data_IF_042612871374
#
_entry.id   IF_042612871374
#
_cell.length_a   1.000
_cell.length_b   1.000
_cell.length_c   1.000
_cell.angle_alpha   90.00
_cell.angle_beta   90.00
_cell.angle_gamma   90.00
#
_symmetry.space_group_name_H-M   'P 1'
#
loop_
_entity.id
_entity.type
_entity.pdbx_description
1 polymer ?
#
# COMPACT_ATOMS: atom_id res chain seq x y z
N UNK A 1 20.71 -11.23 19.15
CA UNK A 1 19.86 -10.43 17.83
C UNK A 1 20.50 -10.79 16.68
N UNK A 2 19.69 -11.73 16.36
CA UNK A 2 20.35 -12.33 14.98
C UNK A 2 19.22 -12.32 13.39
N UNK A 3 18.53 -11.00 13.64
CA UNK A 3 17.49 -10.53 13.36
C UNK A 3 17.59 -9.75 12.40
N UNK A 4 18.53 -9.37 12.02
CA UNK A 4 18.74 -8.11 10.69
C UNK A 4 19.27 -8.21 9.74
N UNK A 5 18.91 -9.08 8.99
CA UNK A 5 19.58 -9.37 7.50
C UNK A 5 19.73 -7.49 6.68
N UNK A 6 21.45 -7.22 7.08
CA UNK A 6 21.20 -5.82 6.31
C UNK A 6 20.63 -5.77 4.56
N UNK A 7 21.21 -7.41 4.33
CA UNK A 7 21.23 -7.63 2.78
C UNK A 7 19.21 -7.22 2.77
N UNK A 8 18.78 -8.05 3.73
CA UNK A 8 17.20 -7.56 2.73
C UNK A 8 16.96 -6.39 2.94
N UNK A 9 17.36 -5.44 4.12
CA UNK A 9 17.04 -4.21 4.36
C UNK A 9 17.36 -3.20 2.72
N UNK A 10 18.61 -3.61 2.21
CA UNK A 10 19.15 -2.67 1.23
C UNK A 10 18.25 -3.57 -0.24
N UNK A 11 18.17 -4.92 -0.07
CA UNK A 11 17.27 -5.20 -1.17
C UNK A 11 15.79 -4.07 -1.20
N UNK A 12 14.84 -4.23 -0.06
CA UNK A 12 13.75 -3.99 0.12
C UNK A 12 14.09 -2.82 -0.26
N UNK A 13 14.80 -1.60 -0.03
CA UNK A 13 15.25 -0.22 -0.14
C UNK A 13 15.48 -0.18 -1.52
N UNK A 14 15.93 -0.55 -2.32
CA UNK A 14 16.79 -0.51 -3.54
C UNK A 14 15.62 -0.67 -4.51
N UNK A 15 14.48 -1.78 -4.69
CA UNK A 15 13.60 -2.42 -4.83
C UNK A 15 11.89 -1.34 -4.80
N UNK A 16 12.38 -0.80 -3.60
CA UNK A 16 11.10 0.35 -3.29
C UNK A 16 11.39 1.30 -3.54
N UNK A 17 12.80 1.73 -3.97
CA UNK A 17 13.11 3.68 -4.80
C UNK A 17 12.84 3.21 -6.50
N UNK A 18 12.93 1.84 -6.84
CA UNK A 18 13.05 1.01 -8.09
C UNK A 18 11.05 1.48 -8.85
N UNK A 19 10.26 1.01 -7.65
CA UNK A 19 9.36 0.75 -8.03
C UNK A 19 8.31 2.47 -7.47
N UNK A 20 8.85 3.11 -6.50
CA UNK A 20 8.81 4.34 -6.71
C UNK A 20 9.21 5.32 -8.02
N UNK A 21 10.59 4.99 -8.69
CA UNK A 21 10.89 5.87 -10.12
C UNK A 21 9.94 5.49 -11.20
N UNK A 22 8.87 3.94 -10.96
CA UNK A 22 8.01 3.78 -11.85
C UNK A 22 6.86 4.38 -11.30
N UNK A 23 6.37 4.50 -10.23
CA UNK A 23 5.18 5.27 -9.73
C UNK A 23 4.82 6.56 -10.07
N UNK A 24 6.28 7.29 -10.24
CA UNK A 24 6.77 8.59 -10.38
C UNK A 24 6.52 8.98 -12.31
N UNK A 25 6.86 8.07 -13.11
CA UNK A 25 7.37 7.89 -14.25
C UNK A 25 5.25 7.87 -14.79
N UNK A 26 5.28 6.80 -14.36
CA UNK A 26 3.17 6.51 -14.40
C UNK A 26 2.60 7.86 -14.27
N UNK A 27 3.21 8.21 -12.92
CA UNK A 27 2.40 9.73 -12.31
C UNK A 27 2.50 11.21 -13.16
N UNK A 28 3.49 11.03 -13.88
CA UNK A 28 3.73 11.51 -15.16
C UNK A 28 2.93 12.04 -16.41
N UNK A 29 3.51 10.63 -17.01
CA UNK A 29 2.26 9.95 -18.01
C UNK A 29 0.53 10.24 -18.18
N UNK A 30 0.07 9.48 -17.06
CA UNK A 30 -1.30 9.49 -16.89
C UNK A 30 -1.69 10.37 -15.63
N UNK A 31 -1.06 10.60 -14.48
CA UNK A 31 -1.47 11.51 -13.24
C UNK A 31 -2.34 12.91 -14.16
N UNK A 32 -2.63 13.08 -15.35
CA UNK A 32 -3.99 14.64 -15.18
C UNK A 32 -4.98 13.76 -15.15
N UNK A 33 -5.17 12.49 -15.19
CA UNK A 33 -6.47 11.65 -14.86
C UNK A 33 -6.36 11.00 -13.20
N UNK A 34 -6.77 11.62 -11.99
CA UNK A 34 -6.59 10.39 -11.16
C UNK A 34 -7.05 9.30 -11.04
N UNK A 35 -8.74 8.92 -11.80
CA UNK A 35 -8.70 7.72 -11.72
C UNK A 35 -8.22 6.97 -12.36
N UNK A 36 -7.06 7.32 -13.58
CA UNK A 36 -6.75 6.50 -14.50
C UNK A 36 -5.05 5.72 -13.52
N UNK A 37 -4.66 7.09 -13.13
CA UNK A 37 -3.45 6.88 -12.44
C UNK A 37 -3.81 6.01 -11.28
N UNK A 38 -5.14 5.79 -10.35
CA UNK A 38 -4.89 4.25 -9.53
C UNK A 38 -5.26 3.66 -10.09
N UNK A 39 -6.80 3.41 -11.20
CA UNK A 39 -6.29 2.15 -11.89
C UNK A 39 -4.95 1.16 -12.31
N UNK A 40 -3.97 2.11 -13.07
CA UNK A 40 -3.07 1.79 -13.74
C UNK A 40 -1.53 1.20 -12.10
N UNK A 41 -1.72 2.02 -11.38
CA UNK A 41 -1.39 2.04 -10.18
C UNK A 41 -1.92 0.70 -9.41
N UNK A 42 -2.60 0.65 -9.42
CA UNK A 42 -3.47 -0.72 -8.87
C UNK A 42 -3.31 -2.15 -9.19
N UNK A 43 -3.31 -2.06 -10.65
CA UNK A 43 -3.04 -2.95 -11.91
C UNK A 43 -2.06 -3.35 -11.64
N UNK A 44 -1.12 -2.68 -11.74
CA UNK A 44 0.60 -3.03 -11.92
C UNK A 44 0.51 -3.94 -10.22
N UNK A 45 0.18 -3.11 -9.39
CA UNK A 45 0.66 -3.58 -7.72
C UNK A 45 -0.18 -5.25 -7.84
N UNK A 46 -0.99 -5.31 -8.57
CA UNK A 46 -2.02 -6.70 -8.37
C UNK A 46 -1.48 -7.50 -9.10
N UNK A 47 -0.46 -6.92 -10.48
CA UNK A 47 0.05 -8.03 -11.26
C UNK A 47 1.62 -8.69 -10.15
N UNK A 48 2.37 -7.88 -9.59
CA UNK A 48 3.39 -8.47 -8.47
C UNK A 48 3.06 -9.00 -7.60
N UNK A 49 1.65 -8.47 -6.77
CA UNK A 49 0.80 -9.54 -5.70
C UNK A 49 0.93 -11.09 -6.27
N UNK A 50 0.18 -10.97 -7.28
CA UNK A 50 -0.40 -12.29 -7.82
C UNK A 50 1.11 -13.17 -8.60
N UNK A 51 2.08 -12.12 -8.36
CA UNK A 51 3.37 -13.01 -9.26
C UNK A 51 3.51 -13.29 -8.11
N UNK A 52 3.92 -12.89 -6.88
CA UNK A 52 4.38 -13.32 -5.28
C UNK A 52 3.78 -14.14 -4.67
N UNK A 53 2.12 -14.25 -4.97
CA UNK A 53 1.39 -15.57 -4.38
C UNK A 53 2.02 -16.45 -5.33
N UNK A 54 1.67 -16.42 -6.73
CA UNK A 54 2.08 -17.93 -7.51
C UNK A 54 3.54 -18.22 -7.30
N UNK A 55 4.34 -17.58 -6.82
CA UNK A 55 5.66 -17.98 -6.21
C UNK A 55 5.95 -18.38 -5.03
N UNK A 56 5.09 -17.87 -4.37
CA UNK A 56 4.68 -18.62 -2.65
C UNK A 56 4.03 -20.07 -2.48
N UNK A 57 3.00 -20.34 -4.00
CA UNK A 57 2.71 -21.20 -3.53
C UNK A 57 3.27 -22.62 -4.60
N UNK A 58 4.55 -22.35 -4.86
CA UNK A 58 5.51 -23.00 -6.12
C UNK A 58 6.92 -23.34 -5.47
N UNK A 59 6.75 -22.65 -4.46
CA UNK A 59 8.26 -22.71 -3.45
C UNK A 59 7.74 -23.55 -2.02
N UNK A 60 8.14 -24.31 -1.69
CA UNK A 60 7.58 -24.92 -0.16
C UNK A 60 8.08 -24.01 1.28
N UNK A 61 9.29 -23.43 1.04
CA UNK A 61 10.00 -22.77 2.33
C UNK A 61 9.87 -21.25 1.52
N UNK A 62 9.24 -20.11 1.68
CA UNK A 62 9.77 -19.14 1.46
C UNK A 62 10.64 -18.04 2.93
N UNK A 63 10.51 -18.57 3.70
CA UNK A 63 10.61 -17.55 4.72
C UNK A 63 12.34 -18.27 4.90
N UNK A 64 13.27 -18.62 3.95
CA UNK A 64 15.25 -18.26 4.36
C UNK A 64 15.17 -18.25 2.90
N UNK A 65 16.53 -17.72 2.51
CA UNK A 65 17.00 -17.85 1.55
C UNK A 65 16.78 -16.84 0.57
N UNK A 66 17.55 -17.44 -0.60
CA UNK A 66 16.96 -16.44 -2.29
C UNK A 66 15.78 -16.04 -1.97
N UNK A 67 14.71 -17.09 -1.84
CA UNK A 67 12.92 -17.17 -2.24
C UNK A 67 12.44 -15.84 -1.03
N UNK A 68 13.02 -15.80 0.24
CA UNK A 68 12.51 -14.78 0.72
C UNK A 68 12.95 -13.09 0.53
N UNK A 69 14.37 -12.65 -0.24
CA UNK A 69 14.41 -11.56 -1.07
C UNK A 69 14.01 -11.33 -2.49
N UNK A 70 13.32 -12.54 -3.03
CA UNK A 70 12.62 -12.64 -3.98
C UNK A 70 11.23 -12.14 -3.46
N UNK A 71 10.58 -12.59 -3.05
CA UNK A 71 9.16 -12.23 -2.28
C UNK A 71 9.57 -10.31 -1.63
N UNK A 72 10.54 -10.30 -1.14
CA UNK A 72 11.05 -8.63 -0.68
C UNK A 72 10.87 -7.71 -2.06
N UNK A 73 11.29 -8.27 -2.67
CA UNK A 73 11.89 -7.47 -4.02
C UNK A 73 10.33 -7.00 -4.47
N UNK A 74 9.56 -7.63 -4.60
CA UNK A 74 8.05 -8.08 -5.44
C UNK A 74 7.45 -6.75 -4.67
N UNK A 75 7.32 -7.09 -3.18
CA UNK A 75 6.36 -6.36 -2.69
C UNK A 75 6.81 -4.73 -2.36
N UNK A 76 8.26 -4.89 -2.08
CA UNK A 76 9.23 -3.26 -1.85
C UNK A 76 8.57 -2.43 -3.49
N UNK A 77 8.61 -3.40 -4.43
CA UNK A 77 8.80 -2.70 -6.05
C UNK A 77 6.92 -2.28 -5.96
N UNK A 78 6.55 -3.00 -5.64
CA UNK A 78 5.00 -3.04 -5.38
C UNK A 78 3.89 -2.01 -4.60
N UNK A 79 4.65 -1.70 -3.27
CA UNK A 79 4.57 -0.58 -2.36
C UNK A 79 5.34 0.57 -2.47
N UNK A 80 6.29 0.89 -3.34
CA UNK A 80 7.29 2.06 -4.44
C UNK A 80 6.34 2.67 -4.51
N UNK A 81 5.74 1.62 -5.96
CA UNK A 81 4.84 2.52 -6.63
C UNK A 81 3.41 2.64 -6.39
N UNK A 82 2.94 2.22 -5.51
CA UNK A 82 1.63 2.79 -4.29
C UNK A 82 2.06 4.14 -3.68
N UNK A 83 3.38 4.06 -2.65
CA UNK A 83 3.50 5.32 -2.36
C UNK A 83 3.76 6.54 -3.68
N UNK A 84 4.41 6.26 -4.27
CA UNK A 84 4.36 7.11 -5.41
C UNK A 84 3.00 7.61 -5.79
N UNK A 85 2.33 7.09 -6.52
CA UNK A 85 0.89 6.68 -6.66
C UNK A 85 -0.37 8.04 -5.96
N UNK A 86 0.01 7.36 -4.36
CA UNK A 86 -0.63 7.93 -3.67
C UNK A 86 -0.09 9.89 -2.99
N UNK A 87 1.08 9.53 -3.32
CA UNK A 87 1.74 11.27 -3.20
C UNK A 87 1.69 12.31 -4.48
N UNK A 88 1.08 11.80 -5.47
CA UNK A 88 0.66 12.38 -6.72
C UNK A 88 -0.83 12.89 -6.47
N UNK A 89 -1.49 11.92 -6.01
CA UNK A 89 -2.69 11.79 -5.54
C UNK A 89 -3.51 13.24 -4.88
N UNK A 90 -2.13 13.55 -4.21
CA UNK A 90 -2.22 14.83 -2.88
C UNK A 90 -3.41 14.90 -2.18
N UNK A 91 -4.26 13.96 -2.00
CA UNK A 91 -5.36 14.03 -1.38
C UNK A 91 -5.02 14.56 0.60
N UNK A 92 -5.60 15.41 0.65
CA UNK A 92 -5.07 15.94 1.99
C UNK A 92 -5.79 14.66 3.06
N UNK A 93 -4.29 14.66 4.10
CA UNK A 93 -4.44 13.43 5.06
C UNK A 93 -3.96 12.15 4.75
N UNK A 94 -3.50 11.83 3.35
CA UNK A 94 -3.08 10.70 2.68
C UNK A 94 -1.51 10.48 2.58
N UNK A 95 -0.64 11.66 2.94
CA UNK A 95 0.91 11.21 2.85
C UNK A 95 1.31 10.50 3.63
N UNK A 96 2.66 10.08 3.81
CA UNK A 96 3.18 9.01 4.66
C UNK A 96 3.76 9.46 6.17
N UNK A 97 3.25 11.16 6.01
CA UNK A 97 3.44 11.38 7.94
C UNK A 97 2.19 11.62 8.13
N UNK A 98 0.75 11.08 7.78
CA UNK A 98 -0.24 11.01 8.33
C UNK A 98 -0.77 9.69 9.58
N UNK A 99 0.22 9.20 9.80
CA UNK A 99 -0.35 7.62 11.05
C UNK A 99 0.60 8.98 12.61
N UNK A 100 1.45 9.60 12.19
CA UNK A 100 2.13 10.32 13.14
C UNK A 100 1.27 11.79 13.51
N UNK A 101 0.88 12.10 12.11
CA UNK A 101 0.37 13.55 12.35
C UNK A 101 -1.10 13.32 12.75
N UNK A 102 -1.24 12.44 12.19
CA UNK A 102 -3.18 12.00 13.03
C UNK A 102 -2.98 11.44 14.27
N UNK A 103 -2.08 10.74 14.52
CA UNK A 103 -2.34 10.57 16.46
C UNK A 103 -2.09 12.02 16.86
N UNK A 104 -1.11 12.63 16.65
CA UNK A 104 -0.77 14.27 17.47
C UNK A 104 -2.03 14.48 16.74
N UNK A 105 -2.64 14.82 15.84
CA UNK A 105 -3.61 15.80 15.66
C UNK A 105 -4.87 15.05 16.09
N UNK A 106 -4.75 13.84 16.29
CA UNK A 106 -6.15 13.97 17.31
C UNK A 106 -6.40 13.77 18.53
N UNK A 107 -4.71 13.89 18.77
CA UNK A 107 -4.61 14.14 20.72
C UNK A 107 -4.87 15.38 21.15
N UNK A 108 -4.11 16.40 20.03
CA UNK A 108 -4.22 17.98 20.18
C UNK A 108 -5.99 18.69 19.70
N UNK A 109 -6.30 17.72 18.67
CA UNK A 109 -7.86 18.39 18.16
C UNK A 109 -9.17 17.44 19.21
N UNK A 110 -7.82 17.15 20.12
CA UNK A 110 -9.53 16.14 21.27
C UNK A 110 -10.37 17.25 21.66
N UNK A 111 -11.33 16.75 22.25
CA UNK A 111 -12.19 17.93 23.11
C UNK A 111 -11.27 17.72 24.87
N UNK A 112 -10.92 16.86 24.73
CA UNK A 112 -9.65 16.73 26.12
C UNK A 112 -8.64 17.83 26.09
N UNK A 113 -7.86 18.34 24.75
CA UNK A 113 -7.29 19.31 24.92
C UNK A 113 -7.59 20.45 24.15
N UNK A 114 -9.15 20.78 23.81
CA UNK A 114 -9.78 21.83 24.13
C UNK A 114 -9.97 22.29 22.22
N UNK A 115 -10.04 21.17 21.49
CA UNK A 115 -9.70 21.38 20.18
C UNK A 115 -11.40 21.03 19.65
N UNK A 116 -12.05 21.75 18.34
CA UNK A 116 -12.75 21.91 17.44
C UNK A 116 -13.25 20.97 16.45
N UNK A 117 -12.47 19.78 16.71
CA UNK A 117 -11.64 19.14 15.14
C UNK A 117 -12.66 18.87 14.14
N UNK A 118 -12.57 19.16 12.79
CA UNK A 118 -14.03 18.81 12.10
C UNK A 118 -14.24 17.74 11.02
N UNK A 119 -13.08 16.96 11.42
CA UNK A 119 -13.47 15.30 10.87
C UNK A 119 -11.69 14.43 11.13
N UNK A 120 -12.45 14.20 12.56
CA UNK A 120 -11.21 13.29 13.28
C UNK A 120 -11.39 11.51 12.64
N UNK A 121 -12.77 11.28 13.03
CA UNK A 121 -13.11 10.03 12.31
C UNK A 121 -12.64 9.41 11.29
N UNK A 122 -12.48 10.21 9.96
CA UNK A 122 -12.01 9.83 9.14
C UNK A 122 -10.69 9.15 9.30
N UNK A 123 -9.86 10.17 9.95
CA UNK A 123 -7.97 9.27 10.11
C UNK A 123 -8.40 8.51 10.83
N UNK A 124 -8.95 7.92 12.26
CA UNK A 124 -9.27 7.69 13.10
C UNK A 124 -9.59 6.06 12.41
N UNK A 125 -10.43 6.24 11.96
CA UNK A 125 -10.98 4.79 11.16
C UNK A 125 -9.78 4.23 10.04
N UNK A 126 -9.01 5.59 9.27
CA UNK A 126 -7.49 4.70 8.67
C UNK A 126 -7.01 4.13 8.93
N UNK A 127 -6.62 4.78 10.77
CA UNK A 127 -5.34 4.10 11.21
C UNK A 127 -5.62 2.98 12.04
N UNK A 128 -7.02 2.98 12.42
CA UNK A 128 -7.47 1.68 12.86
C UNK A 128 -7.83 0.77 12.04
N UNK A 129 -8.09 0.71 10.78
CA UNK A 129 -8.29 -0.61 10.03
C UNK A 129 -6.87 -0.66 9.26
N UNK A 130 -5.66 -0.15 9.36
CA UNK A 130 -4.26 -0.39 9.32
C UNK A 130 -3.65 -0.88 9.98
N UNK A 131 -3.93 -0.84 11.48
CA UNK A 131 -3.93 -1.41 12.61
C UNK A 131 -4.43 -2.79 12.28
N UNK A 132 -5.73 -2.40 12.42
CA UNK A 132 -6.61 -3.93 12.04
C UNK A 132 -6.21 -5.11 11.08
N UNK A 133 -5.63 -4.40 10.22
CA UNK A 133 -4.79 -5.02 9.01
C UNK A 133 -4.06 -5.66 9.57
N UNK A 134 -3.12 -5.23 9.84
CA UNK A 134 -1.58 -5.26 10.42
C UNK A 134 -1.97 -7.00 11.55
N UNK A 135 -3.14 -6.36 12.48
CA UNK A 135 -3.36 -7.77 13.90
C UNK A 135 -3.56 -8.87 12.58
N UNK A 136 -4.29 -8.87 11.60
CA UNK A 136 -5.15 -10.18 11.00
C UNK A 136 -3.83 -10.66 10.13
N UNK A 137 -2.89 -9.93 9.21
CA UNK A 137 -2.10 -10.16 8.64
C UNK A 137 -1.03 -10.93 9.75
N UNK A 138 -0.96 -10.60 11.30
CA UNK A 138 -0.13 -11.34 11.47
C UNK A 138 -0.32 -12.91 12.25
N UNK A 139 -1.58 -12.66 13.04
CA UNK A 139 -2.24 -13.47 12.90
C UNK A 139 -2.19 -15.13 11.65
N UNK A 140 -2.67 -14.36 10.45
CA UNK A 140 -2.38 -15.36 9.35
C UNK A 140 -1.24 -15.63 8.93
N UNK A 141 -0.30 -15.05 9.31
CA UNK A 141 1.27 -15.49 8.60
C UNK A 141 1.65 -16.31 10.26
N UNK A 142 1.25 -16.25 11.48
CA UNK A 142 1.71 -17.19 12.40
C UNK A 142 0.98 -18.57 12.31
N UNK A 143 -0.20 -18.29 12.02
CA UNK A 143 -1.39 -19.61 11.84
C UNK A 143 -1.36 -20.47 10.13
N UNK A 144 -0.94 -19.53 9.58
CA UNK A 144 -1.49 -20.09 8.38
C UNK A 144 -0.52 -19.84 7.12
N UNK A 145 0.80 -19.46 7.43
CA UNK A 145 1.74 -19.08 6.87
C UNK A 145 1.37 -17.67 5.83
N UNK A 146 2.70 -17.14 4.95
CA UNK A 146 3.14 -16.24 4.38
C UNK A 146 1.54 -16.09 2.95
N UNK A 147 1.34 -17.30 2.56
CA UNK A 147 0.76 -17.41 1.23
C UNK A 147 -0.62 -17.25 1.63
N UNK A 148 -1.10 -17.08 3.18
CA UNK A 148 -2.61 -16.54 3.28
C UNK A 148 -2.65 -15.77 2.93
N UNK A 149 -1.94 -14.45 4.02
CA UNK A 149 -1.95 -13.25 3.53
C UNK A 149 -1.62 -12.89 2.19
N UNK A 150 -1.08 -13.38 0.96
CA UNK A 150 -0.78 -13.17 -0.28
C UNK A 150 -2.80 -13.66 -0.62
N UNK A 151 -2.78 -14.34 -0.67
CA UNK A 151 -4.56 -14.96 -1.22
C UNK A 151 -5.42 -13.68 -0.55
N UNK A 152 -5.52 -12.98 0.58
CA UNK A 152 -6.05 -12.37 1.18
C UNK A 152 -6.36 -10.90 0.14
N UNK A 153 -4.86 -10.53 0.65
CA UNK A 153 -4.25 -9.37 -0.09
C UNK A 153 -4.43 -9.14 -2.11
N UNK A 154 -4.34 -10.24 -2.21
CA UNK A 154 -4.83 -10.68 -3.97
C UNK A 154 -6.31 -10.43 -4.00
N UNK A 155 -7.14 -11.10 -3.06
CA UNK A 155 -8.63 -11.21 -3.07
C UNK A 155 -8.94 -9.51 -2.99
N UNK A 156 -8.63 -8.72 -1.95
CA UNK A 156 -8.87 -7.43 -1.80
C UNK A 156 -8.78 -6.38 -2.59
N UNK A 157 -7.52 -6.97 -3.34
CA UNK A 157 -6.96 -5.27 -4.35
C UNK A 157 -7.73 -6.07 -5.55
N UNK A 158 -7.87 -7.13 -6.09
CA UNK A 158 -8.91 -7.62 -7.06
C UNK A 158 -10.38 -6.76 -6.82
N UNK A 159 -10.88 -7.02 -5.68
CA UNK A 159 -12.19 -6.31 -5.59
C UNK A 159 -11.58 -4.20 -5.81
N UNK A 160 -10.55 -4.31 -5.16
CA UNK A 160 -10.43 -2.73 -5.57
C UNK A 160 -10.56 -2.37 -6.80
N UNK A 161 -9.33 -2.91 -7.54
CA UNK A 161 -9.38 -3.02 -9.21
C UNK A 161 -10.40 -3.08 -9.50
N UNK A 162 -11.14 -4.14 -9.95
CA UNK A 162 -12.68 -3.81 -10.43
C UNK A 162 -13.48 -2.70 -9.88
N UNK A 163 -13.91 -2.24 -8.37
CA UNK A 163 -14.46 -1.19 -8.30
C UNK A 163 -13.51 0.26 -8.78
N UNK A 164 -12.57 0.33 -9.09
CA UNK A 164 -11.70 1.49 -10.16
C UNK A 164 -12.31 1.63 -11.13
N UNK A 165 -11.75 0.28 -11.46
CA UNK A 165 -12.02 0.29 -13.05
C UNK A 165 -13.42 1.19 -13.46
N UNK A 166 -14.50 0.68 -12.81
CA UNK A 166 -15.28 1.76 -12.98
C UNK A 166 -15.46 2.89 -12.61
N UNK A 167 -14.53 3.61 -11.75
CA UNK A 167 -14.41 5.34 -12.29
C UNK A 167 -13.43 5.17 -13.15
N UNK A 168 -12.48 4.68 -13.50
CA UNK A 168 -11.72 4.92 -14.76
C UNK A 168 -12.31 5.46 -16.13
N UNK A 169 -12.96 5.21 -16.33
CA UNK A 169 -13.78 6.21 -17.40
C UNK A 169 -15.18 7.10 -16.77
N UNK A 170 -15.00 7.44 -15.57
CA UNK A 170 -15.95 8.37 -15.42
C UNK A 170 -15.19 10.08 -15.64
N UNK A 171 -16.48 10.85 -15.87
CA UNK A 171 -15.69 12.32 -16.38
C UNK A 171 -16.20 12.84 -15.01
N UNK A 172 -15.99 12.68 -13.87
CA UNK A 172 -16.20 13.48 -12.93
C UNK A 172 -15.45 14.56 -12.70
N UNK A 173 -15.76 15.62 -12.35
CA UNK A 173 -14.70 17.05 -11.94
C UNK A 173 -13.97 16.57 -10.96
N UNK A 174 -13.62 15.42 -10.17
CA UNK A 174 -12.57 15.17 -9.18
C UNK A 174 -11.43 13.95 -10.11
N UNK A 175 -12.15 13.55 -11.70
CA UNK A 175 -11.24 12.92 -11.82
C UNK A 175 -10.71 13.61 -13.01
N UNK A 176 -11.00 14.40 -13.54
CA UNK A 176 -9.96 15.71 -14.78
C UNK A 176 -9.35 16.50 -13.70
N UNK A 177 -8.15 16.32 -13.52
CA UNK A 177 -7.27 17.47 -12.94
C UNK A 177 -7.14 19.06 -13.85
N UNK A 178 -7.87 19.79 -13.27
CA UNK A 178 -7.29 21.55 -13.82
C UNK A 178 -6.20 21.45 -14.18
#
# INVERSE_FOLDING_TARGET
>A
AAGFSAAASLVATGAFLAGALVGGRLGSRVGRHRGRLIAYAMYIEFILLVAALIFSLAVADTSTGTASFFLIGLLAIAMGLQNAAARRLAVPDLTTTVLTLTLTGLAADSRLAGGDGPRPMRRLAATATMCLGAAVGALLVLHFGTSSVLVLTAALLAFNVVRVYRFSTSSEPWTVGK
#
